data_IF_326254168670
#
_entry.id   IF_326254168670
#
_cell.length_a   1.000
_cell.length_b   1.000
_cell.length_c   1.000
_cell.angle_alpha   90.00
_cell.angle_beta   90.00
_cell.angle_gamma   90.00
#
_symmetry.space_group_name_H-M   'P 1'
#
loop_
_entity.id
_entity.type
_entity.pdbx_description
1 polymer ?
#
# COMPACT_ATOMS: atom_id res chain seq x y z
N UNK A 1 9.91 9.25 2.26
CA UNK A 1 9.69 8.53 0.95
C UNK A 1 10.13 9.06 -0.60
N UNK A 2 10.82 9.44 -1.26
CA UNK A 2 10.38 10.42 -2.61
C UNK A 2 10.37 9.61 -3.33
N UNK A 3 9.14 9.25 -3.99
CA UNK A 3 8.80 8.16 -5.30
C UNK A 3 8.67 8.86 -6.31
N UNK A 4 9.48 8.59 -7.24
CA UNK A 4 9.46 9.06 -8.65
C UNK A 4 8.66 8.08 -9.59
N UNK A 5 7.51 9.35 -9.88
CA UNK A 5 6.59 9.08 -10.81
C UNK A 5 6.44 8.44 -12.14
N UNK A 6 7.59 8.47 -12.63
CA UNK A 6 8.29 7.62 -13.91
C UNK A 6 8.48 6.02 -13.73
N UNK A 7 9.33 5.88 -12.15
CA UNK A 7 9.23 4.74 -11.77
C UNK A 7 8.66 3.61 -11.72
N UNK A 8 7.21 4.27 -10.79
CA UNK A 8 6.48 3.88 -10.68
C UNK A 8 5.19 3.69 -11.79
N UNK A 9 5.26 3.86 -12.57
CA UNK A 9 3.92 3.91 -14.15
C UNK A 9 5.12 2.59 -14.71
N UNK A 10 6.36 2.74 -14.43
CA UNK A 10 6.81 1.68 -15.03
C UNK A 10 7.27 0.41 -14.60
N UNK A 11 6.63 0.42 -13.01
CA UNK A 11 6.77 -0.89 -12.64
C UNK A 11 5.70 -1.56 -13.00
N UNK A 12 4.51 -0.41 -12.56
CA UNK A 12 3.01 -1.04 -12.97
C UNK A 12 2.67 -1.74 -14.71
N UNK A 13 3.09 -1.27 -15.34
CA UNK A 13 3.21 -1.76 -17.16
C UNK A 13 4.03 -2.89 -17.17
N UNK A 14 5.56 -3.05 -16.33
CA UNK A 14 6.43 -3.75 -16.29
C UNK A 14 6.27 -4.86 -15.79
N UNK A 15 5.85 -5.17 -14.18
CA UNK A 15 5.97 -6.20 -12.93
C UNK A 15 5.01 -7.18 -13.33
N UNK A 16 5.01 -8.24 -12.93
CA UNK A 16 3.88 -9.67 -12.42
C UNK A 16 3.44 -8.86 -10.88
N UNK A 17 1.77 -9.23 -11.41
CA UNK A 17 1.36 -9.07 -10.08
C UNK A 17 1.98 -8.79 -8.78
N UNK A 18 2.47 -10.27 -8.23
CA UNK A 18 3.16 -11.19 -7.47
C UNK A 18 4.15 -9.92 -7.38
N UNK A 19 5.18 -9.65 -8.07
CA UNK A 19 6.55 -8.42 -7.72
C UNK A 19 6.04 -7.31 -7.46
N UNK A 20 4.67 -6.71 -8.13
CA UNK A 20 3.89 -5.61 -8.13
C UNK A 20 3.60 -5.40 -6.61
N UNK A 21 2.90 -6.49 -6.00
CA UNK A 21 2.65 -6.99 -4.95
C UNK A 21 3.39 -6.55 -3.60
N UNK A 22 4.49 -7.21 -3.71
CA UNK A 22 5.50 -7.15 -2.69
C UNK A 22 6.20 -5.50 -2.73
N UNK A 23 6.59 -5.14 -3.94
CA UNK A 23 7.07 -3.71 -3.84
C UNK A 23 6.20 -2.61 -3.32
N UNK A 24 4.76 -2.64 -3.21
CA UNK A 24 3.79 -1.99 -2.60
C UNK A 24 4.25 -2.28 -1.13
N UNK A 25 3.86 -3.43 -0.91
CA UNK A 25 3.68 -4.04 0.57
C UNK A 25 4.87 -3.34 1.19
N UNK A 26 6.31 -3.46 0.16
CA UNK A 26 7.71 -3.19 1.13
C UNK A 26 7.47 -1.48 1.31
N UNK A 27 7.28 -0.47 0.60
CA UNK A 27 7.24 0.68 0.25
C UNK A 27 5.94 1.05 1.58
N UNK A 28 4.81 0.48 1.91
CA UNK A 28 3.82 0.62 2.55
C UNK A 28 5.00 0.41 4.27
N UNK A 29 5.67 -0.85 4.22
CA UNK A 29 5.97 -0.78 4.87
C UNK A 29 7.51 0.06 5.75
N UNK A 30 7.76 0.68 5.02
CA UNK A 30 8.86 1.76 4.86
C UNK A 30 8.59 2.95 5.25
N UNK A 31 7.78 3.23 5.06
CA UNK A 31 6.49 4.21 5.21
C UNK A 31 5.92 4.53 7.35
N UNK A 32 6.12 2.84 7.56
CA UNK A 32 5.29 2.75 8.93
C UNK A 32 6.35 2.37 10.16
N UNK A 33 7.61 2.00 9.30
CA UNK A 33 9.26 1.87 10.51
C UNK A 33 9.34 3.18 10.41
N UNK A 34 9.08 4.13 9.85
CA UNK A 34 9.55 5.82 9.84
C UNK A 34 8.60 6.14 11.01
N UNK A 35 8.07 5.36 11.66
CA UNK A 35 6.76 6.27 12.40
C UNK A 35 7.05 4.98 13.74
N UNK A 36 7.20 4.18 13.55
CA UNK A 36 7.55 3.03 14.55
C UNK A 36 8.55 1.98 14.22
N UNK A 37 9.72 1.92 14.94
CA UNK A 37 11.06 0.86 14.36
C UNK A 37 10.46 -0.41 14.75
N UNK A 38 9.62 -0.48 15.76
CA UNK A 38 9.06 -2.13 16.02
C UNK A 38 8.03 -2.66 15.07
N UNK A 39 7.84 -1.91 13.87
CA UNK A 39 6.77 -3.30 13.09
C UNK A 39 7.32 -3.90 12.52
N UNK A 40 5.99 -5.20 12.47
CA UNK A 40 6.20 -6.40 11.97
C UNK A 40 5.68 -6.55 10.57
N UNK A 41 6.16 -6.72 9.49
CA UNK A 41 5.40 -7.13 8.19
C UNK A 41 5.50 -8.30 7.63
N UNK A 42 3.89 -9.19 7.86
CA UNK A 42 4.20 -10.64 6.81
C UNK A 42 3.54 -10.33 5.36
N UNK A 43 4.38 -10.97 4.51
CA UNK A 43 3.49 -10.91 3.28
C UNK A 43 3.38 -12.09 2.59
N UNK A 44 2.19 -12.59 2.67
CA UNK A 44 2.06 -13.82 1.65
C UNK A 44 1.56 -13.65 0.16
N UNK A 45 2.11 -14.47 -0.35
CA UNK A 45 1.77 -14.69 -2.05
C UNK A 45 1.37 -15.76 -2.91
N UNK A 46 0.53 -16.95 -2.24
CA UNK A 46 0.75 -18.23 -2.92
C UNK A 46 -1.29 -18.46 -3.48
N UNK A 47 -1.98 -18.08 -2.89
CA UNK A 47 -3.07 -18.50 -2.82
C UNK A 47 -3.97 -17.02 -3.22
N UNK A 48 -3.83 -16.07 -1.72
CA UNK A 48 -4.47 -14.94 -1.82
C UNK A 48 -3.07 -13.89 -1.86
N UNK A 49 -3.09 -12.87 -1.55
CA UNK A 49 -2.19 -11.83 -1.55
C UNK A 49 -2.13 -11.21 -0.09
N UNK A 50 -1.63 -11.50 0.74
CA UNK A 50 -2.27 -11.25 2.45
C UNK A 50 -1.38 -10.37 2.69
N UNK A 51 -1.10 -9.46 3.58
CA UNK A 51 -0.28 -8.66 4.28
C UNK A 51 -0.90 -8.87 5.40
N UNK A 52 -0.15 -8.75 6.85
CA UNK A 52 -0.19 -8.99 7.82
C UNK A 52 1.07 -7.66 8.57
N UNK A 53 -0.07 -7.14 9.57
CA UNK A 53 1.17 -5.28 9.87
C UNK A 53 0.32 -5.63 11.69
N UNK A 54 2.03 -5.87 12.23
CA UNK A 54 1.79 -5.50 13.71
C UNK A 54 2.69 -3.71 13.69
N UNK A 55 1.64 -3.11 14.27
CA UNK A 55 1.61 -1.69 15.06
C UNK A 55 1.42 -1.50 16.16
N UNK A 56 2.41 -0.83 16.92
CA UNK A 56 1.85 0.04 18.54
C UNK A 56 0.97 -1.12 19.16
N UNK A 57 1.10 -2.67 18.59
CA UNK A 57 0.52 -3.55 19.57
C UNK A 57 -0.62 -3.92 19.07
N UNK A 58 -1.15 -3.23 18.12
CA UNK A 58 -2.86 -3.91 16.94
C UNK A 58 -1.94 -4.62 16.31
N UNK A 59 -3.02 -5.38 15.65
CA UNK A 59 -2.95 -6.32 14.40
C UNK A 59 -3.91 -5.72 13.39
N UNK A 60 -3.42 -5.35 11.75
CA UNK A 60 -3.80 -5.31 10.84
C UNK A 60 -3.52 -6.19 9.87
N UNK A 61 -4.77 -6.89 8.97
CA UNK A 61 -4.58 -7.30 8.00
C UNK A 61 -5.57 -7.17 6.92
N UNK A 62 -5.12 -6.98 5.37
CA UNK A 62 -5.44 -7.16 4.13
C UNK A 62 -4.98 -8.09 3.35
N UNK A 63 -6.28 -8.47 2.70
CA UNK A 63 -6.10 -9.65 1.32
C UNK A 63 -6.64 -9.02 0.28
N UNK A 64 -5.84 -9.64 -0.85
CA UNK A 64 -6.42 -9.40 -2.40
C UNK A 64 -6.18 -10.66 -3.44
N UNK A 65 -7.28 -10.51 -4.12
CA UNK A 65 -7.23 -11.95 -5.18
C UNK A 65 -5.67 -11.50 -6.03
N UNK A 66 -5.24 -12.47 -6.91
CA UNK A 66 -4.79 -11.70 -7.95
C UNK A 66 -5.28 -10.64 -8.42
N UNK A 67 -6.66 -11.03 -9.26
CA UNK A 67 -7.82 -10.30 -9.88
C UNK A 67 -7.69 -9.27 -9.62
N UNK A 68 -7.98 -8.99 -8.49
CA UNK A 68 -7.92 -7.43 -7.82
C UNK A 68 -6.44 -6.71 -7.47
N UNK A 69 -5.16 -7.67 -7.88
CA UNK A 69 -3.85 -6.78 -7.60
C UNK A 69 -3.66 -5.95 -9.57
N UNK A 70 -4.28 -6.83 -10.52
CA UNK A 70 -4.05 -6.97 -11.69
C UNK A 70 -5.08 -5.46 -12.05
N UNK A 71 -6.39 -5.59 -11.59
CA UNK A 71 -7.54 -4.22 -11.76
C UNK A 71 -6.61 -3.41 -10.96
N UNK A 72 -6.13 -3.03 -9.84
CA UNK A 72 -5.65 -1.94 -8.90
C UNK A 72 -4.63 -1.54 -10.09
N UNK A 73 -3.63 -2.40 -10.62
CA UNK A 73 -2.07 -2.38 -10.89
C UNK A 73 -2.09 -1.72 -12.50
N UNK A 74 -3.57 -1.74 -13.15
CA UNK A 74 -4.38 -1.30 -14.10
C UNK A 74 -4.26 0.13 -14.37
N UNK A 75 -5.71 0.31 -13.12
CA UNK A 75 -6.32 1.30 -12.77
C UNK A 75 -5.11 2.88 -12.47
N UNK A 76 -4.22 2.71 -11.56
CA UNK A 76 -3.69 3.73 -11.16
C UNK A 76 -1.96 3.11 -10.76
N UNK A 77 -0.72 3.55 -11.31
CA UNK A 77 0.35 3.20 -10.97
C UNK A 77 0.57 3.48 -9.03
N UNK A 78 -0.64 4.26 -7.95
CA UNK A 78 -0.84 4.02 -6.97
C UNK A 78 -1.88 3.14 -5.92
N UNK A 79 -3.15 2.61 -7.32
CA UNK A 79 -3.70 2.40 -7.02
C UNK A 79 -4.15 1.18 -5.57
N UNK A 80 -2.80 0.31 -5.83
CA UNK A 80 -3.00 -0.94 -4.98
C UNK A 80 -2.67 -0.21 -3.41
N UNK A 81 -1.49 1.08 -3.41
CA UNK A 81 -1.24 1.66 -2.40
C UNK A 81 -2.25 2.15 -1.54
N UNK A 82 -3.34 2.80 -2.91
CA UNK A 82 -4.64 3.34 -1.90
C UNK A 82 -5.30 2.10 -0.92
N UNK A 83 -5.53 1.03 -2.05
CA UNK A 83 -6.37 -0.10 -1.01
C UNK A 83 -5.91 -0.25 -0.48
N UNK A 84 -4.43 -0.56 0.30
CA UNK A 84 -4.03 -1.32 1.33
C UNK A 84 -4.39 -0.03 2.57
N UNK A 85 -3.88 1.36 2.13
CA UNK A 85 -3.84 2.07 3.19
C UNK A 85 -5.43 2.09 3.84
N UNK A 86 -6.57 2.22 2.54
CA UNK A 86 -7.45 2.86 3.34
C UNK A 86 -8.12 1.53 4.02
N UNK A 87 -7.61 0.18 3.42
CA UNK A 87 -8.38 -0.97 4.35
C UNK A 87 -7.42 -0.90 6.09
N UNK A 88 -6.29 -0.62 5.94
CA UNK A 88 -5.48 -0.23 7.50
C UNK A 88 -6.26 0.79 8.30
N UNK A 89 -6.72 1.75 7.38
CA UNK A 89 -7.51 3.01 8.04
C UNK A 89 -9.07 2.67 8.81
N UNK A 90 -9.55 1.89 7.65
CA UNK A 90 -10.82 1.20 8.15
C UNK A 90 -10.44 0.22 9.36
N UNK A 91 -9.98 -0.17 9.42
CA UNK A 91 -9.85 -0.83 10.77
C UNK A 91 -8.88 -0.53 12.00
N UNK A 92 -8.40 0.84 11.81
CA UNK A 92 -8.17 1.70 12.89
C UNK A 92 -7.09 1.86 12.93
N UNK A 93 -6.26 1.90 12.00
CA UNK A 93 -4.98 2.48 11.62
C UNK A 93 -5.09 3.81 11.27
N UNK A 94 -4.42 5.01 12.36
CA UNK A 94 -4.21 5.86 12.85
C UNK A 94 -2.90 6.48 11.93
N UNK A 95 -3.08 7.29 10.99
CA UNK A 95 -2.19 7.96 10.11
C UNK A 95 -1.63 9.41 11.11
N UNK A 96 -0.22 9.02 11.20
CA UNK A 96 1.28 9.60 11.67
C UNK A 96 1.25 11.13 10.76
N UNK A 97 1.44 12.51 11.44
CA UNK A 97 2.08 13.18 10.62
C UNK A 97 3.35 12.53 9.85
N UNK A 98 3.27 13.06 8.30
CA UNK A 98 4.27 12.34 7.29
C UNK A 98 5.19 13.71 6.94
N UNK A 99 6.61 13.71 6.98
CA UNK A 99 6.98 14.55 5.50
C UNK A 99 7.43 13.54 4.48
N UNK A 100 6.73 13.82 3.49
CA UNK A 100 7.32 13.25 2.24
C UNK A 100 6.21 13.43 1.51
N UNK A 101 6.39 13.10 0.53
CA UNK A 101 5.26 13.31 -0.93
C UNK A 101 4.29 11.72 -1.45
N UNK A 102 4.90 10.92 -0.64
CA UNK A 102 3.99 9.51 -1.16
C UNK A 102 3.02 9.41 -0.48
N UNK A 103 2.73 9.49 1.13
CA UNK A 103 0.97 9.25 1.68
C UNK A 103 0.46 10.51 0.97
N UNK A 104 1.24 11.68 0.83
CA UNK A 104 -0.09 12.85 0.36
C UNK A 104 -0.76 12.05 -1.08
N UNK A 105 0.41 11.69 -2.26
CA UNK A 105 0.07 11.53 -3.22
C UNK A 105 -1.26 9.84 -3.32
N UNK A 106 -1.00 8.97 -2.58
CA UNK A 106 -1.63 7.95 -2.29
C UNK A 106 -3.23 8.46 -1.56
N UNK A 107 -3.17 9.60 -0.25
CA UNK A 107 -4.31 9.54 0.16
C UNK A 107 -5.19 10.81 -0.46
N UNK A 108 -4.62 11.84 -1.44
CA UNK A 108 -5.46 12.93 -2.01
C UNK A 108 -6.08 12.36 -2.76
N UNK A 109 -5.67 11.33 -3.78
CA UNK A 109 -6.32 10.90 -4.98
C UNK A 109 -7.25 9.92 -4.67
N UNK A 110 -7.69 9.40 -3.46
CA UNK A 110 -8.46 8.48 -3.02
C UNK A 110 -9.59 9.07 -1.96
N UNK A 111 -9.11 10.27 -2.19
CA UNK A 111 -10.40 11.39 -0.87
C UNK A 111 -11.36 11.72 -2.46
N UNK A 112 -10.65 12.16 -3.55
CA UNK A 112 -11.39 13.32 -4.73
C UNK A 112 -12.47 11.86 -5.07
N UNK A 113 -11.93 10.66 -5.14
CA UNK A 113 -13.03 9.64 -5.37
C UNK A 113 -14.62 9.09 -4.47
N UNK A 114 -14.19 9.73 -3.48
CA UNK A 114 -15.45 9.92 -2.34
C UNK A 114 -16.81 11.22 -2.92
N UNK A 115 -16.43 11.91 -3.63
CA UNK A 115 -17.51 13.34 -3.96
C UNK A 115 -17.95 12.90 -5.48
N UNK A 116 -17.48 12.19 -6.37
CA UNK A 116 -18.06 12.05 -7.23
C UNK A 116 -18.92 10.69 -7.88
#
# INVERSE_FOLDING_TARGET
>A
MNTNHFFRTTMATSYTARKFFKKVVHDAYLQLQQWDSEVVLEAEAWRLYTVKIQYRGQSYQVAFTKSEIDILQQESPYALDQAIWLHLIQQGLVIQPFEGNYLSKVLTSSIQRKIS
#
